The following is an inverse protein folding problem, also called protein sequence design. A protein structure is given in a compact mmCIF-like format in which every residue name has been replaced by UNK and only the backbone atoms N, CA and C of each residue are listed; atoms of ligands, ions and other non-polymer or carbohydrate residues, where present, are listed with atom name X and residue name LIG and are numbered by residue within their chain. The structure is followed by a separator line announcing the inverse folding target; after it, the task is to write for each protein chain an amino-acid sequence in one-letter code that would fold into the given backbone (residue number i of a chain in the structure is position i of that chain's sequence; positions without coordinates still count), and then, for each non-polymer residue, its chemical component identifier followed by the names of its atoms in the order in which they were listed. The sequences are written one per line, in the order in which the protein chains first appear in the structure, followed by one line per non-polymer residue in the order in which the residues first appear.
data_IF_291011047809
#
_entry.id   IF_291011047809
#
_cell.length_a   1.000
_cell.length_b   1.000
_cell.length_c   1.000
_cell.angle_alpha   90.00
_cell.angle_beta   90.00
_cell.angle_gamma   90.00
#
_symmetry.space_group_name_H-M   'P 1'
#
loop_
_entity.id
_entity.type
_entity.pdbx_description
1 polymer ?
#
# COMPACT_ATOMS: atom_id res chain seq x y z
N UNK A 1 0.34 -16.14 2.35
CA UNK A 1 0.02 -16.04 0.90
C UNK A 1 1.29 -14.86 0.30
N UNK A 2 2.11 -15.41 -0.57
CA UNK A 2 3.08 -14.67 -1.12
C UNK A 2 2.94 -13.17 -1.77
N UNK A 3 3.79 -12.15 -1.95
CA UNK A 3 3.50 -10.86 -2.23
C UNK A 3 2.62 -10.60 -3.18
N UNK A 4 3.21 -11.41 -4.44
CA UNK A 4 2.15 -11.34 -6.15
C UNK A 4 1.35 -11.67 -6.15
N UNK A 5 0.56 -13.13 -5.07
CA UNK A 5 -0.53 -13.16 -5.04
C UNK A 5 -1.53 -12.30 -4.44
N UNK A 6 -0.94 -11.23 -2.95
CA UNK A 6 -1.64 -10.49 -2.45
C UNK A 6 -1.97 -9.34 -3.74
N UNK A 7 -0.75 -8.77 -4.09
CA UNK A 7 -0.96 -7.75 -4.84
C UNK A 7 -1.81 -8.22 -6.17
N UNK A 8 -2.17 -9.45 -6.64
CA UNK A 8 -3.14 -9.53 -7.89
C UNK A 8 -4.59 -9.51 -7.03
N UNK A 9 -4.48 -9.64 -5.89
CA UNK A 9 -5.40 -9.71 -5.07
C UNK A 9 -6.71 -8.66 -5.16
N UNK A 10 -5.35 -7.70 -4.40
CA UNK A 10 -5.49 -6.32 -4.26
C UNK A 10 -6.54 -5.89 -5.83
N UNK A 11 -5.35 -6.12 -6.87
CA UNK A 11 -5.67 -5.72 -7.87
C UNK A 11 -7.05 -5.87 -8.98
N UNK A 12 -7.13 -7.39 -8.50
CA UNK A 12 -8.55 -7.73 -8.90
C UNK A 12 -9.77 -7.39 -7.92
N UNK A 13 -9.61 -6.77 -6.78
CA UNK A 13 -10.78 -6.47 -6.11
C UNK A 13 -11.26 -5.34 -6.04
N UNK A 14 -10.00 -4.11 -6.52
CA UNK A 14 -9.59 -2.96 -6.60
C UNK A 14 -11.05 -1.67 -6.08
N UNK A 15 -12.00 -2.40 -6.60
CA UNK A 15 -13.27 -1.40 -7.10
C UNK A 15 -14.46 -2.12 -5.94
N UNK A 16 -14.02 -2.90 -4.69
CA UNK A 16 -14.72 -3.41 -4.15
C UNK A 16 -14.87 -2.22 -2.50
N UNK A 17 -16.17 -2.10 -2.48
CA UNK A 17 -16.39 -1.56 -1.32
C UNK A 17 -15.76 -2.00 -0.09
N UNK A 18 -15.22 -0.92 0.81
CA UNK A 18 -14.87 -1.59 2.15
C UNK A 18 -13.20 -2.84 1.80
N UNK A 19 -12.85 -2.90 0.70
CA UNK A 19 -11.56 -3.62 0.54
C UNK A 19 -10.01 -3.10 1.53
N UNK A 20 -10.03 -1.99 1.68
CA UNK A 20 -9.03 -1.55 2.62
C UNK A 20 -9.64 -0.68 3.89
N UNK A 21 -8.78 -1.05 4.99
CA UNK A 21 -8.97 -0.88 5.99
C UNK A 21 -7.85 0.02 6.74
N UNK A 22 -7.81 0.82 7.25
CA UNK A 22 -6.87 1.87 8.03
C UNK A 22 -7.34 2.19 9.72
N UNK A 23 -5.98 1.61 10.39
CA UNK A 23 -6.12 1.83 11.41
C UNK A 23 -4.80 2.60 11.99
N UNK A 24 -5.10 3.90 12.37
CA UNK A 24 -4.52 5.30 12.45
C UNK A 24 -4.05 5.20 14.32
N UNK A 25 -2.58 4.67 14.24
CA UNK A 25 -1.85 4.43 15.63
C UNK A 25 -1.43 6.17 16.34
N UNK A 26 -1.34 6.52 15.34
CA UNK A 26 -0.40 8.17 16.51
C UNK A 26 -1.06 9.23 14.90
N UNK A 27 -1.09 10.55 14.97
CA UNK A 27 -0.98 11.69 15.00
C UNK A 27 0.22 12.91 15.09
N UNK A 28 1.11 12.81 14.61
CA UNK A 28 1.92 13.96 15.03
C UNK A 28 1.16 15.14 15.46
N UNK A 29 1.70 16.38 16.59
CA UNK A 29 1.22 17.20 16.95
C UNK A 29 0.90 18.29 16.31
N UNK A 30 2.15 18.11 15.40
CA UNK A 30 1.39 19.01 14.40
C UNK A 30 0.75 19.21 13.25
N UNK A 31 -0.48 18.07 13.08
CA UNK A 31 -1.02 17.89 12.73
C UNK A 31 -0.52 16.69 11.07
N UNK A 32 0.72 17.07 10.69
CA UNK A 32 1.53 16.88 9.28
C UNK A 32 2.47 15.62 9.32
N UNK A 33 1.78 14.54 9.95
CA UNK A 33 2.31 13.24 9.63
C UNK A 33 1.63 12.18 10.61
N UNK A 34 1.67 11.28 10.13
CA UNK A 34 0.12 9.95 10.85
C UNK A 34 0.99 8.66 10.63
N UNK A 35 0.92 8.04 11.37
CA UNK A 35 1.52 6.65 11.53
C UNK A 35 0.08 5.41 11.74
N UNK A 36 0.06 4.71 9.99
CA UNK A 36 -1.00 3.83 9.95
C UNK A 36 -0.51 2.46 9.73
N UNK A 37 -1.87 1.59 10.10
CA UNK A 37 -1.21 -0.26 9.51
C UNK A 37 -2.78 0.00 8.44
N UNK A 38 -2.41 -0.67 7.88
CA UNK A 38 -3.35 -0.88 6.46
C UNK A 38 -3.25 -2.36 5.89
N UNK A 39 -4.50 -2.81 6.12
CA UNK A 39 -5.24 -4.05 5.31
C UNK A 39 -6.13 -4.07 4.60
N UNK A 40 -6.07 -5.67 4.38
CA UNK A 40 -6.92 -6.13 3.01
C UNK A 40 -8.02 -6.94 3.79
N UNK A 41 -9.55 -6.98 3.32
CA UNK A 41 -10.31 -7.70 3.58
C UNK A 41 -10.23 -8.85 2.89
N UNK A 42 -9.83 -9.86 3.14
CA UNK A 42 -9.81 -11.38 2.43
C UNK A 42 -10.59 -12.14 3.08
N UNK A 43 -11.83 -13.23 2.88
CA UNK A 43 -12.33 -14.44 3.10
C UNK A 43 -12.26 -14.06 4.66
N UNK A 44 -13.33 -13.15 5.14
CA UNK A 44 -13.64 -12.50 6.03
C UNK A 44 -12.37 -12.07 7.12
N UNK A 45 -11.55 -12.46 6.68
CA UNK A 45 -10.20 -11.87 7.25
C UNK A 45 -9.44 -10.59 6.90
N UNK A 46 -8.79 -9.59 7.75
CA UNK A 46 -8.17 -8.65 7.95
C UNK A 46 -6.62 -8.93 7.60
N UNK A 47 -6.10 -9.00 6.53
CA UNK A 47 -4.64 -9.25 6.02
C UNK A 47 -3.74 -7.76 6.00
N UNK A 48 -2.57 -8.12 6.78
CA UNK A 48 -1.69 -6.84 6.75
C UNK A 48 -0.89 -6.45 5.44
N UNK A 49 -1.50 -5.28 5.45
CA UNK A 49 -0.36 -5.08 3.43
C UNK A 49 0.41 -3.59 3.55
N UNK A 50 0.62 -3.40 5.23
CA UNK A 50 1.67 -2.38 5.55
C UNK A 50 3.14 -2.09 4.61
N UNK A 51 3.40 -2.89 4.84
CA UNK A 51 4.92 -3.50 4.13
C UNK A 51 4.90 -3.07 2.64
N UNK A 52 3.65 -3.90 2.22
CA UNK A 52 4.07 -4.02 0.76
C UNK A 52 3.40 -3.19 0.30
N UNK A 53 2.62 -2.25 0.77
CA UNK A 53 2.03 -0.82 0.44
C UNK A 53 3.44 0.32 0.12
N UNK A 54 3.99 -0.13 1.78
CA UNK A 54 5.63 0.71 1.74
C UNK A 54 6.59 0.54 0.59
N UNK A 55 6.43 -0.47 0.02
CA UNK A 55 7.59 -0.92 -0.28
C UNK A 55 7.54 -0.35 -1.67
N UNK A 56 5.99 -0.77 -2.52
CA UNK A 56 5.57 -0.17 -4.10
C UNK A 56 5.43 1.36 -3.86
N UNK A 57 5.16 2.51 -2.83
CA UNK A 57 5.06 3.38 -2.70
C UNK A 57 6.33 4.22 -2.84
N UNK A 58 8.01 3.11 -2.43
CA UNK A 58 8.98 3.71 -1.53
C UNK A 58 8.40 4.47 -0.34
N UNK A 59 7.90 4.51 0.97
CA UNK A 59 7.52 5.41 1.57
C UNK A 59 7.54 4.54 2.98
N UNK A 60 8.21 5.34 3.60
CA UNK A 60 8.78 5.37 4.98
C UNK A 60 7.91 4.68 6.27
N UNK A 61 8.46 3.50 6.59
CA UNK A 61 8.12 2.74 8.09
C UNK A 61 8.54 3.12 9.33
N UNK A 62 7.84 3.25 10.09
CA UNK A 62 8.44 3.29 11.50
C UNK A 62 7.54 2.24 12.46
N UNK A 63 8.45 1.13 13.22
CA UNK A 63 7.98 0.02 13.62
C UNK A 63 7.36 -0.67 12.39
N UNK A 64 5.97 -1.05 12.82
CA UNK A 64 5.20 -1.77 11.88
C UNK A 64 3.82 -1.31 11.11
N UNK A 65 4.15 0.79 11.42
CA UNK A 65 3.38 1.85 10.82
C UNK A 65 3.84 2.22 9.67
N UNK A 66 3.09 2.41 8.96
CA UNK A 66 3.48 3.38 7.37
C UNK A 66 3.51 4.73 7.79
N UNK A 67 4.16 5.53 7.65
CA UNK A 67 5.15 6.95 7.77
C UNK A 67 3.74 8.11 6.50
N UNK A 68 2.81 8.39 7.10
CA UNK A 68 1.84 9.47 6.09
C UNK A 68 2.16 10.97 6.12
N UNK A 69 2.84 11.00 5.41
CA UNK A 69 2.82 12.71 5.36
C UNK A 69 2.08 13.28 5.07
N UNK A 70 1.78 14.66 5.57
CA UNK A 70 0.77 15.74 4.78
C UNK A 70 -0.12 15.89 6.01
N UNK A 71 -1.18 17.07 5.75
CA UNK A 71 -2.12 17.46 6.02
C UNK A 71 -3.62 16.76 6.06
N UNK A 72 -4.74 16.46 6.70
CA UNK A 72 -5.66 16.26 6.31
C UNK A 72 -5.95 14.35 5.97
N UNK A 73 -7.62 13.79 6.22
CA UNK A 73 -7.78 12.67 6.11
C UNK A 73 -7.58 12.01 4.44
N UNK A 74 -7.51 13.29 3.34
CA UNK A 74 -7.52 12.97 2.03
C UNK A 74 -5.65 11.82 1.49
N UNK A 75 -4.60 12.29 2.38
CA UNK A 75 -3.70 11.23 2.48
C UNK A 75 -3.52 10.06 2.45
N UNK A 76 -4.74 9.88 3.52
CA UNK A 76 -4.81 8.23 3.50
C UNK A 76 -5.02 7.37 1.83
N UNK A 77 -6.07 8.62 1.62
CA UNK A 77 -6.37 7.89 0.22
C UNK A 77 -5.33 8.26 -1.25
N UNK A 78 -4.62 9.49 -1.13
CA UNK A 78 -3.37 9.78 -2.09
C UNK A 78 -2.66 8.35 -1.49
N UNK A 79 -2.20 7.84 -0.70
CA UNK A 79 -1.41 6.96 -0.76
C UNK A 79 -2.13 5.50 -1.17
N UNK A 80 -3.04 5.43 -0.76
CA UNK A 80 -3.87 4.45 -1.91
C UNK A 80 -4.02 4.30 -3.58
N UNK A 81 -4.11 5.81 -3.76
CA UNK A 81 -4.42 5.82 -5.05
C UNK A 81 -2.67 5.86 -6.05
N UNK A 82 -1.64 6.35 -5.32
CA UNK A 82 -0.20 6.08 -5.29
C UNK A 82 0.45 4.98 -5.53
N UNK A 83 -0.53 4.07 -4.94
CA UNK A 83 0.01 2.19 -4.45
C UNK A 83 -0.53 1.75 -5.68
N UNK A 84 -1.73 1.98 -6.08
CA UNK A 84 -2.75 1.49 -7.14
C UNK A 84 -2.29 1.87 -8.31
N UNK A 85 -1.57 3.15 -8.38
CA UNK A 85 -1.25 3.52 -9.99
C UNK A 85 -0.21 2.76 -10.01
N UNK A 86 1.18 2.78 -8.96
CA UNK A 86 2.48 2.26 -9.41
C UNK A 86 1.79 0.53 -9.63
N UNK A 87 0.79 -0.37 -9.04
CA UNK A 87 0.87 -1.45 -10.15
C UNK A 87 0.24 -1.43 -10.64
N UNK A 88 -0.72 -0.17 -11.36
CA UNK A 88 -1.51 -0.47 -12.77
C UNK A 88 -0.27 0.09 -13.53
N UNK A 89 0.47 0.58 -13.85
CA UNK A 89 1.81 1.07 -14.45
C UNK A 89 3.10 -0.01 -14.96
N UNK A 90 2.88 -1.17 -13.67
CA UNK A 90 3.78 -2.73 -13.41
C UNK A 90 3.30 -2.93 -14.35
N UNK A 91 2.00 -3.46 -14.20
CA UNK A 91 0.78 -4.20 -15.16
C UNK A 91 0.99 -3.98 -16.48
N UNK A 92 1.02 -2.52 -16.88
CA UNK A 92 1.12 -1.94 -18.55
C UNK A 92 2.23 -2.23 -19.01
N UNK A 93 3.53 -2.77 -18.59
CA UNK A 93 4.88 -2.71 -18.67
C UNK A 93 5.27 -4.13 -19.26
N UNK A 94 4.58 -5.47 -18.23
CA UNK A 94 4.21 -6.43 -18.34
C UNK A 94 3.47 -7.34 -19.31
N UNK A 95 3.50 -6.37 -20.23
CA UNK A 95 2.37 -7.36 -21.50
C UNK A 95 2.51 -8.90 -21.95
N UNK A 96 3.80 -9.29 -21.39
CA UNK A 96 4.16 -11.06 -21.34
C UNK A 96 3.88 -11.77 -20.42
N UNK A 97 2.87 -11.11 -19.36
CA UNK A 97 2.16 -11.76 -18.34
C UNK A 97 2.96 -12.35 -17.13
N UNK A 98 4.46 -12.15 -17.14
CA UNK A 98 5.08 -11.56 -15.99
C UNK A 98 5.26 -10.08 -14.79
N UNK A 99 4.88 -10.65 -14.05
CA UNK A 99 4.40 -8.97 -13.10
C UNK A 99 6.12 -9.10 -12.70
N UNK A 100 7.15 -7.83 -12.91
CA UNK A 100 8.18 -7.80 -12.91
C UNK A 100 7.74 -6.44 -12.06
N UNK A 101 7.53 -6.43 -10.90
CA UNK A 101 8.49 -5.13 -9.37
C UNK A 101 10.00 -5.38 -10.26
N UNK A 102 10.48 -4.64 -11.08
CA UNK A 102 12.06 -5.09 -11.15
C UNK A 102 12.44 -4.46 -9.65
N UNK A 103 13.69 -5.09 -9.59
CA UNK A 103 14.39 -5.08 -8.05
C UNK A 103 15.44 -4.24 -8.44
N UNK A 104 14.93 -2.90 -9.44
CA UNK A 104 15.93 -1.64 -9.47
C UNK A 104 15.12 -0.77 -8.51
N UNK A 105 14.02 -1.15 -8.10
CA UNK A 105 13.57 -0.05 -7.12
C UNK A 105 14.06 -0.48 -5.56
N UNK A 106 14.59 -1.64 -4.93
CA UNK A 106 15.11 -2.09 -4.34
C UNK A 106 16.42 -1.16 -3.55
N UNK A 107 16.44 -0.06 -3.62
CA UNK A 107 17.62 0.52 -3.02
C UNK A 107 17.63 0.32 -1.14
N UNK A 108 18.49 -0.72 -1.41
CA UNK A 108 19.41 -0.99 0.12
C UNK A 108 18.77 -0.55 1.39
N UNK A 109 18.22 -1.82 2.37
CA UNK A 109 18.33 -2.09 3.39
C UNK A 109 20.22 -1.96 3.83
#
# INVERSE_FOLDING_TARGET
MNTQQLINYIWKNRNKKYLFYYVVNNIARSGKSRKARIYVLKDNELLEVTKVIASVNNAKIDGDNLVIIGSGMDMYFYTLHKFLSRISKAKNLSKDGEFFLSADSYIHL
#
